data_IF_057559611631
#
_entry.id   IF_057559611631
#
_cell.length_a   1.000
_cell.length_b   1.000
_cell.length_c   1.000
_cell.angle_alpha   90.00
_cell.angle_beta   90.00
_cell.angle_gamma   90.00
#
_symmetry.space_group_name_H-M   'P 1'
#
loop_
_entity.id
_entity.type
_entity.pdbx_description
1 polymer ?
#
# COMPACT_ATOMS: atom_id res chain seq x y z
N UNK A 1 -9.33 6.20 27.19
CA UNK A 1 -9.15 4.94 27.41
C UNK A 1 -7.65 4.33 27.41
N UNK A 2 -7.20 3.32 28.12
CA UNK A 2 -5.98 2.93 28.42
C UNK A 2 -5.15 3.00 26.27
N UNK A 3 -4.19 3.29 26.45
CA UNK A 3 -3.26 3.46 25.30
C UNK A 3 -2.50 2.20 24.66
N UNK A 4 -2.36 1.04 25.78
CA UNK A 4 -2.20 -0.40 25.28
C UNK A 4 -3.33 -1.10 24.54
N UNK A 5 -4.67 -0.94 24.70
CA UNK A 5 -5.47 -1.13 23.60
C UNK A 5 -5.38 -0.90 22.31
N UNK A 6 -4.90 0.22 22.51
CA UNK A 6 -4.87 0.88 20.39
C UNK A 6 -3.35 0.16 20.10
N UNK A 7 -2.44 0.10 21.53
CA UNK A 7 -1.17 -0.34 20.87
C UNK A 7 -1.00 -2.20 20.58
N UNK A 8 -1.99 -2.86 21.46
CA UNK A 8 -2.22 -4.37 20.82
C UNK A 8 -2.73 -4.20 19.48
N UNK A 9 -3.97 -3.50 19.66
CA UNK A 9 -4.29 -3.54 18.11
C UNK A 9 -4.32 -3.23 16.90
N UNK A 10 -3.15 -2.04 16.69
CA UNK A 10 -2.28 -1.50 16.18
C UNK A 10 -1.05 -2.76 15.50
N UNK A 11 -0.55 -3.58 16.75
CA UNK A 11 0.65 -4.53 16.47
C UNK A 11 -0.10 -5.75 15.61
N UNK A 12 -1.19 -6.36 16.05
CA UNK A 12 -2.19 -7.47 15.15
C UNK A 12 -2.48 -6.75 14.23
N UNK A 13 -2.95 -6.10 13.59
CA UNK A 13 -2.85 -5.07 12.22
C UNK A 13 -1.76 -5.00 11.49
N UNK A 14 -0.87 -4.51 12.28
CA UNK A 14 0.47 -4.35 11.49
C UNK A 14 1.23 -5.77 10.80
N UNK A 15 0.89 -6.57 12.27
CA UNK A 15 1.74 -8.17 11.68
C UNK A 15 0.75 -9.13 10.65
N UNK A 16 -0.72 -8.49 10.78
CA UNK A 16 -1.54 -9.40 10.14
C UNK A 16 -0.89 -9.04 8.57
N UNK A 17 -1.15 -7.64 8.44
CA UNK A 17 -0.88 -6.90 6.72
C UNK A 17 0.64 -7.36 6.46
N UNK A 18 1.70 -7.54 7.28
CA UNK A 18 2.95 -7.86 6.88
C UNK A 18 3.04 -9.21 6.83
N UNK A 19 2.11 -10.47 7.38
CA UNK A 19 1.89 -11.88 7.11
C UNK A 19 1.08 -11.63 5.73
N UNK A 20 0.13 -11.62 5.38
CA UNK A 20 -0.28 -11.39 3.79
C UNK A 20 0.75 -10.87 2.80
N UNK A 21 1.00 -10.02 3.13
CA UNK A 21 2.43 -8.89 2.12
C UNK A 21 3.52 -10.86 2.13
N UNK A 22 3.83 -11.15 3.11
CA UNK A 22 5.05 -12.16 3.00
C UNK A 22 4.65 -12.75 2.21
N UNK A 23 3.63 -13.82 2.84
CA UNK A 23 3.02 -15.00 1.95
C UNK A 23 2.67 -15.50 0.53
N UNK A 24 2.22 -14.13 0.21
CA UNK A 24 2.25 -13.98 -1.26
C UNK A 24 2.80 -13.80 -2.03
N UNK A 25 4.48 -12.90 -1.48
CA UNK A 25 5.56 -12.56 -1.96
C UNK A 25 6.38 -13.92 -2.31
N UNK A 26 6.38 -14.51 -1.30
CA UNK A 26 7.45 -15.97 -0.90
C UNK A 26 7.05 -16.86 -2.11
N UNK A 27 4.93 -16.86 -1.81
CA UNK A 27 4.84 -17.48 -2.73
C UNK A 27 4.99 -17.77 -4.44
N UNK A 28 4.66 -16.01 -4.58
CA UNK A 28 4.92 -15.93 -5.93
C UNK A 28 6.62 -16.09 -6.39
N UNK A 29 7.72 -16.19 -5.63
CA UNK A 29 9.16 -16.41 -5.43
C UNK A 29 8.96 -17.50 -6.01
N UNK A 30 8.17 -18.35 -5.58
CA UNK A 30 8.34 -20.25 -5.50
C UNK A 30 7.45 -20.60 -6.85
N UNK A 31 6.70 -20.09 -7.13
CA UNK A 31 5.92 -20.79 -8.07
C UNK A 31 6.88 -20.12 -9.79
N UNK A 32 7.74 -19.23 -9.62
CA UNK A 32 8.44 -18.55 -10.83
C UNK A 32 9.61 -18.47 -11.04
N UNK A 33 10.02 -19.17 -9.96
CA UNK A 33 11.52 -19.53 -9.72
C UNK A 33 12.53 -18.18 -10.12
N UNK A 34 11.83 -17.08 -10.35
CA UNK A 34 12.70 -15.09 -10.05
C UNK A 34 12.74 -14.82 -8.79
N UNK A 35 13.94 -14.69 -8.48
CA UNK A 35 14.31 -13.52 -7.48
C UNK A 35 14.10 -11.82 -8.28
N UNK A 36 13.20 -11.28 -8.16
CA UNK A 36 13.25 -9.73 -8.76
C UNK A 36 14.68 -9.15 -8.32
N UNK A 37 14.88 -9.23 -9.07
CA UNK A 37 16.87 -8.19 -8.62
C UNK A 37 15.86 -6.48 -8.62
N UNK A 38 16.40 -6.11 -7.28
CA UNK A 38 15.86 -4.46 -7.13
C UNK A 38 16.82 -3.61 -7.72
N UNK A 39 17.27 -3.73 -8.81
CA UNK A 39 17.90 -2.54 -10.01
C UNK A 39 16.86 -1.61 -9.93
N UNK A 40 17.59 -0.55 -8.66
CA UNK A 40 16.61 0.88 -8.49
C UNK A 40 17.83 1.97 -9.51
N UNK A 41 16.81 2.45 -10.33
CA UNK A 41 17.39 3.27 -10.63
C UNK A 41 18.13 4.88 -9.26
N UNK A 42 19.47 5.01 -9.84
CA UNK A 42 19.67 6.59 -8.42
C UNK A 42 19.42 7.17 -8.64
N UNK A 43 18.26 7.46 -9.66
CA UNK A 43 17.45 9.50 -9.42
C UNK A 43 17.07 9.29 -7.79
N UNK A 44 17.49 11.08 -7.75
CA UNK A 44 17.01 11.57 -6.72
C UNK A 44 15.67 11.11 -5.73
N UNK A 45 14.93 11.46 -6.91
CA UNK A 45 13.24 10.98 -6.53
C UNK A 45 13.45 9.47 -5.80
N UNK A 46 14.09 8.58 -6.42
CA UNK A 46 13.58 7.08 -6.18
C UNK A 46 14.33 6.88 -4.52
N UNK A 47 15.69 7.97 -4.44
CA UNK A 47 16.15 7.95 -3.18
C UNK A 47 15.14 8.67 -2.03
N UNK A 48 14.13 9.69 -2.39
CA UNK A 48 13.38 10.53 -1.73
C UNK A 48 12.64 9.25 -1.66
N UNK A 49 12.22 8.22 -2.08
CA UNK A 49 10.84 7.47 -2.08
C UNK A 49 11.39 6.08 -0.85
N UNK A 50 12.37 5.60 -1.45
CA UNK A 50 13.48 4.83 -0.41
C UNK A 50 13.29 5.24 0.86
N UNK A 51 14.11 6.68 1.56
CA UNK A 51 14.05 7.22 2.74
C UNK A 51 12.53 7.34 3.30
N UNK A 52 11.85 8.01 2.24
CA UNK A 52 10.64 8.14 2.75
C UNK A 52 9.73 7.15 3.35
N UNK A 53 9.76 5.53 2.55
CA UNK A 53 9.62 4.75 2.63
C UNK A 53 9.87 4.25 4.06
N UNK A 54 11.51 4.14 3.94
CA UNK A 54 11.81 3.76 5.48
C UNK A 54 11.13 4.17 6.37
N UNK A 55 10.90 5.70 6.59
CA UNK A 55 10.56 6.22 7.95
C UNK A 55 9.18 6.01 8.03
N UNK A 56 8.41 5.86 6.77
CA UNK A 56 6.53 5.44 6.76
C UNK A 56 6.95 3.94 7.29
N UNK A 57 7.59 2.86 7.05
CA UNK A 57 7.72 2.01 7.79
C UNK A 57 8.18 1.63 9.23
N UNK A 58 9.33 2.51 9.70
CA UNK A 58 9.26 2.62 11.27
C UNK A 58 8.60 3.62 11.78
N UNK A 59 8.21 4.23 11.70
CA UNK A 59 6.68 5.23 12.35
C UNK A 59 6.37 4.45 12.94
N UNK A 60 5.05 2.97 12.59
CA UNK A 60 4.50 1.67 13.03
C UNK A 60 5.06 1.88 14.58
N UNK A 61 6.28 1.37 14.02
CA UNK A 61 6.94 0.47 15.32
C UNK A 61 7.49 1.06 16.86
N UNK A 62 8.45 2.89 15.94
CA UNK A 62 8.42 3.70 17.34
C UNK A 62 7.46 3.81 18.39
N UNK A 63 5.73 3.73 18.02
CA UNK A 63 5.02 4.16 18.30
C UNK A 63 4.08 3.04 19.07
N UNK A 64 5.06 1.41 18.67
CA UNK A 64 4.50 0.10 18.85
C UNK A 64 5.45 0.10 20.22
N UNK A 65 6.39 0.61 20.22
CA UNK A 65 7.30 0.59 21.39
C UNK A 65 7.49 1.72 22.34
N UNK A 66 7.19 3.06 21.84
CA UNK A 66 6.99 3.69 23.11
C UNK A 66 6.21 4.88 22.50
N UNK A 67 4.51 5.11 23.08
CA UNK A 67 4.08 6.34 22.33
C UNK A 67 4.58 7.02 22.67
N UNK A 68 5.15 7.73 23.86
CA UNK A 68 5.81 8.43 24.31
C UNK A 68 6.89 9.55 23.24
N UNK A 69 7.79 8.78 22.51
CA UNK A 69 8.32 9.01 21.74
C UNK A 69 7.94 10.24 20.78
N UNK A 70 6.65 9.87 20.42
CA UNK A 70 6.01 10.66 19.38
C UNK A 70 4.77 11.57 20.24
N UNK A 71 4.96 11.55 21.08
CA UNK A 71 4.14 12.59 22.14
C UNK A 71 4.00 13.80 21.04
N UNK A 72 4.93 14.48 20.73
CA UNK A 72 5.04 15.79 19.76
C UNK A 72 4.32 15.43 18.30
N UNK A 73 3.87 14.65 17.73
CA UNK A 73 2.86 14.45 16.79
C UNK A 73 1.28 14.08 17.37
N UNK A 74 0.88 14.33 18.39
CA UNK A 74 -0.48 13.75 18.88
C UNK A 74 -1.61 14.99 18.53
N UNK A 75 -2.58 14.30 18.01
CA UNK A 75 -3.80 15.04 17.43
C UNK A 75 -4.73 15.46 18.83
N UNK A 76 -4.65 14.61 20.01
CA UNK A 76 -5.84 14.59 20.82
C UNK A 76 -7.69 13.95 20.68
N UNK A 77 -6.99 13.07 20.02
CA UNK A 77 -8.73 12.25 18.70
C UNK A 77 -9.16 11.68 20.39
N UNK A 78 -10.46 11.72 20.12
CA UNK A 78 -11.50 11.02 21.12
C UNK A 78 -11.44 9.82 20.41
N UNK A 79 -11.66 8.68 21.58
CA UNK A 79 -11.46 6.85 21.13
C UNK A 79 -12.44 6.61 20.15
N UNK A 80 -13.45 7.30 19.54
CA UNK A 80 -14.17 6.69 18.37
C UNK A 80 -13.88 7.17 17.19
N UNK A 81 -13.11 7.90 17.08
CA UNK A 81 -12.05 8.46 16.31
C UNK A 81 -11.19 7.30 15.39
N UNK A 82 -10.22 6.82 17.12
CA UNK A 82 -9.58 5.99 17.07
C UNK A 82 -10.04 4.61 16.65
N UNK A 83 -11.03 4.70 17.15
CA UNK A 83 -11.33 2.59 17.16
C UNK A 83 -11.90 2.83 15.51
N UNK A 84 -12.83 4.14 14.87
CA UNK A 84 -13.05 3.96 13.45
C UNK A 84 -12.02 4.28 12.71
N UNK A 85 -10.52 4.22 13.21
CA UNK A 85 -9.23 3.67 12.59
C UNK A 85 -8.96 2.48 12.42
N UNK A 86 -8.86 1.66 13.73
CA UNK A 86 -9.08 0.06 13.29
C UNK A 86 -9.59 -0.65 12.80
N UNK A 87 -11.42 0.19 12.33
CA UNK A 87 -12.13 -0.71 11.56
C UNK A 87 -12.11 0.09 10.17
N UNK A 88 -11.23 0.77 10.14
CA UNK A 88 -10.66 1.57 8.55
C UNK A 88 -9.10 0.00 8.36
N UNK A 89 -8.49 -0.11 9.21
CA UNK A 89 -7.22 -0.96 8.79
C UNK A 89 -7.66 -2.32 8.98
N UNK A 90 -8.82 -2.77 9.62
CA UNK A 90 -9.25 -4.23 8.98
C UNK A 90 -9.82 -3.97 7.94
N UNK A 91 -10.82 -3.41 7.20
CA UNK A 91 -11.06 -3.10 5.77
C UNK A 91 -9.81 -3.50 5.20
N UNK A 92 -8.96 -2.22 5.13
CA UNK A 92 -7.50 -2.43 4.25
C UNK A 92 -7.16 -3.89 4.16
N UNK A 93 -6.74 -4.51 5.80
CA UNK A 93 -5.94 -6.03 5.41
C UNK A 93 -6.78 -6.81 4.64
N UNK A 94 -8.35 -6.95 4.64
CA UNK A 94 -9.15 -7.72 3.79
C UNK A 94 -8.99 -7.18 2.31
N UNK A 95 -8.85 -6.46 1.94
CA UNK A 95 -8.59 -5.26 1.31
C UNK A 95 -7.03 -5.65 0.33
N UNK A 96 -6.33 -5.54 0.75
CA UNK A 96 -4.91 -6.34 0.65
C UNK A 96 -5.14 -7.74 0.17
N UNK A 97 -5.37 -8.81 1.03
CA UNK A 97 -5.57 -9.89 1.13
C UNK A 97 -6.37 -10.19 -0.48
N UNK A 98 -7.34 -9.88 -0.34
CA UNK A 98 -8.39 -9.83 -1.53
C UNK A 98 -7.26 -9.28 -3.22
N UNK A 99 -6.90 -8.55 -2.67
CA UNK A 99 -5.49 -7.67 -4.05
C UNK A 99 -4.53 -8.65 -4.11
N UNK A 100 -3.90 -9.31 -3.58
CA UNK A 100 -3.01 -9.98 -3.56
C UNK A 100 -3.57 -11.62 -4.19
N UNK A 101 -4.28 -11.62 -3.26
CA UNK A 101 -5.16 -13.23 -4.18
C UNK A 101 -5.27 -13.00 -5.90
N UNK A 102 -5.70 -12.29 -5.79
CA UNK A 102 -5.86 -11.94 -7.13
C UNK A 102 -5.07 -11.54 -8.33
N UNK A 103 -3.82 -11.65 -7.64
CA UNK A 103 -2.67 -11.26 -8.63
C UNK A 103 -1.93 -12.28 -8.84
N UNK A 104 -1.77 -13.07 -7.93
CA UNK A 104 -1.16 -14.42 -8.30
C UNK A 104 0.01 -14.23 -8.11
N UNK A 105 0.97 -15.22 -9.04
CA UNK A 105 2.02 -14.71 -9.24
C UNK A 105 2.66 -13.81 -10.01
N UNK A 106 1.89 -13.11 -10.69
CA UNK A 106 2.32 -11.76 -11.00
C UNK A 106 2.51 -10.78 -10.01
N UNK A 107 2.95 -11.07 -8.83
CA UNK A 107 3.45 -9.83 -7.17
C UNK A 107 4.64 -9.43 -8.04
N UNK A 108 4.99 -8.26 -7.98
CA UNK A 108 6.35 -7.60 -8.18
C UNK A 108 6.58 -6.60 -7.08
N UNK A 109 7.55 -6.85 -6.65
CA UNK A 109 7.88 -5.60 -5.72
C UNK A 109 8.51 -4.41 -5.94
N UNK A 110 8.34 -3.81 -7.32
CA UNK A 110 9.16 -3.06 -8.10
C UNK A 110 8.24 -3.29 -9.49
N UNK A 111 8.24 -1.59 -10.44
CA UNK A 111 7.72 -1.73 -11.56
C UNK A 111 8.03 -2.16 -12.49
N UNK A 112 9.22 -3.50 -12.21
CA UNK A 112 10.00 -4.39 -12.98
C UNK A 112 8.55 -5.27 -13.10
N UNK A 113 8.51 -5.63 -14.16
CA UNK A 113 7.25 -6.79 -14.78
C UNK A 113 8.11 -8.13 -14.29
N UNK A 114 7.77 -9.44 -14.15
CA UNK A 114 7.83 -10.81 -14.23
C UNK A 114 8.08 -10.90 -15.86
N UNK A 115 8.93 -11.79 -16.49
CA UNK A 115 8.92 -12.19 -18.00
C UNK A 115 7.98 -12.48 -18.77
N UNK A 116 6.83 -13.21 -17.77
CA UNK A 116 5.50 -14.22 -18.46
C UNK A 116 4.14 -13.43 -17.86
N UNK A 117 4.35 -12.14 -16.99
CA UNK A 117 3.69 -11.33 -16.85
C UNK A 117 2.35 -11.42 -17.35
N UNK A 118 1.56 -11.38 -17.08
CA UNK A 118 -0.26 -10.81 -18.04
C UNK A 118 -0.72 -9.72 -16.90
N UNK A 119 -1.52 -9.30 -17.86
CA UNK A 119 -2.25 -8.19 -17.33
C UNK A 119 -3.33 -8.64 -16.34
N UNK A 120 -3.01 -8.26 -14.99
CA UNK A 120 -4.18 -8.27 -14.12
C UNK A 120 -5.13 -7.90 -14.06
N UNK A 121 -6.56 -8.21 -14.62
CA UNK A 121 -7.87 -7.65 -14.59
C UNK A 121 -8.61 -7.46 -13.46
N UNK A 122 -8.51 -9.22 -12.64
CA UNK A 122 -9.10 -9.30 -11.56
C UNK A 122 -9.77 -8.76 -10.53
N UNK A 123 -10.31 -9.50 -10.13
CA UNK A 123 -10.63 -8.85 -8.00
C UNK A 123 -10.30 -7.15 -8.01
N UNK A 124 -9.57 -6.46 -7.67
CA UNK A 124 -9.93 -4.87 -7.22
C UNK A 124 -9.26 -4.00 -8.36
N UNK A 125 -8.54 -4.99 -9.21
CA UNK A 125 -7.79 -4.64 -10.54
C UNK A 125 -9.15 -4.26 -11.99
N UNK A 126 -10.46 -4.95 -11.58
CA UNK A 126 -11.46 -4.79 -12.40
C UNK A 126 -11.94 -3.56 -12.51
N UNK A 127 -11.85 -2.11 -11.34
CA UNK A 127 -12.08 -1.40 -10.90
C UNK A 127 -10.97 0.10 -10.99
N UNK A 128 -9.86 -0.83 -10.23
CA UNK A 128 -8.68 0.75 -10.02
C UNK A 128 -7.29 0.13 -10.51
N UNK A 129 -7.07 0.77 -11.35
CA UNK A 129 -5.56 -0.06 -11.97
C UNK A 129 -4.59 -0.08 -10.73
N UNK A 130 -4.22 0.55 -9.53
CA UNK A 130 -3.31 0.96 -8.57
C UNK A 130 -4.02 1.11 -7.38
N UNK A 131 -4.50 -0.19 -6.89
CA UNK A 131 -5.18 -0.37 -5.93
C UNK A 131 -4.20 -0.42 -4.71
N UNK A 132 -3.14 -1.13 -4.88
CA UNK A 132 -2.32 -1.39 -3.82
C UNK A 132 -1.89 0.65 -3.40
N UNK A 133 -1.70 1.31 -4.25
CA UNK A 133 -1.57 2.50 -3.75
C UNK A 133 -2.47 3.49 -2.86
N UNK A 134 -3.76 3.12 -2.81
CA UNK A 134 -4.62 3.51 -2.30
C UNK A 134 -4.88 2.41 -0.84
N UNK A 135 -4.83 1.30 -0.97
CA UNK A 135 -4.69 0.67 -0.09
C UNK A 135 -3.67 0.81 1.21
N UNK A 136 -2.59 1.19 0.92
CA UNK A 136 -1.25 0.82 1.88
C UNK A 136 -1.21 2.54 1.96
N UNK A 137 -2.12 3.11 1.24
CA UNK A 137 -2.07 4.77 2.26
C UNK A 137 -2.86 4.90 3.11
N UNK A 138 -3.71 4.41 2.60
CA UNK A 138 -5.17 4.31 3.52
C UNK A 138 -4.98 3.35 4.80
N UNK A 139 -4.26 2.35 4.56
CA UNK A 139 -3.55 1.87 5.92
C UNK A 139 -2.60 2.79 7.06
N UNK A 140 -1.79 3.79 6.78
CA UNK A 140 -1.30 4.77 7.37
C UNK A 140 -1.95 5.69 7.60
N UNK A 141 -2.50 5.83 7.14
CA UNK A 141 -4.13 6.90 7.01
C UNK A 141 -4.48 6.00 8.64
N UNK A 142 -5.31 5.17 8.64
CA UNK A 142 -5.95 4.95 9.57
C UNK A 142 -4.66 4.64 10.79
N UNK A 143 -4.02 3.88 10.60
CA UNK A 143 -3.21 3.98 11.79
C UNK A 143 -2.49 4.91 12.55
N UNK A 144 -2.53 6.32 11.75
CA UNK A 144 -2.27 7.75 12.38
C UNK A 144 -2.98 7.84 13.31
N UNK A 145 -4.96 7.34 12.49
CA UNK A 145 -5.85 7.50 13.68
C UNK A 145 -5.82 6.63 14.66
N UNK A 146 -5.49 5.80 14.79
CA UNK A 146 -5.28 4.46 15.55
C UNK A 146 -4.65 4.84 16.79
N UNK A 147 -3.17 5.67 16.22
CA UNK A 147 -2.18 6.13 16.87
C UNK A 147 -2.45 7.34 17.62
N UNK A 148 -3.56 7.85 17.59
CA UNK A 148 -3.65 9.40 17.90
C UNK A 148 -2.48 10.23 17.28
N UNK A 149 -2.07 9.72 15.77
CA UNK A 149 -1.08 10.55 15.46
C UNK A 149 -0.75 10.96 14.09
N UNK A 150 -0.39 12.56 13.69
CA UNK A 150 -0.71 13.09 12.72
C UNK A 150 0.63 12.69 11.87
N UNK A 151 1.66 12.45 12.78
CA UNK A 151 2.89 12.32 11.31
C UNK A 151 2.63 11.37 10.86
N UNK A 152 2.27 9.51 11.28
CA UNK A 152 2.01 8.66 10.65
C UNK A 152 1.08 8.88 9.45
N UNK A 153 -0.04 9.62 9.78
CA UNK A 153 -1.21 9.62 8.69
C UNK A 153 -0.76 10.72 7.65
N UNK A 154 0.33 11.79 8.14
CA UNK A 154 0.75 12.54 6.62
C UNK A 154 1.41 11.94 5.93
N UNK A 155 2.80 11.20 6.67
CA UNK A 155 3.61 10.06 5.80
C UNK A 155 2.65 9.74 4.92
N UNK A 156 1.74 8.88 5.31
CA UNK A 156 0.89 8.06 4.42
C UNK A 156 -0.02 9.00 3.11
N UNK A 157 -0.20 10.06 3.54
CA UNK A 157 -0.87 10.96 2.63
C UNK A 157 0.60 11.09 1.70
N UNK A 158 1.65 11.37 2.18
CA UNK A 158 3.03 11.81 1.36
C UNK A 158 3.56 11.00 0.53
N UNK A 159 3.13 9.63 0.84
CA UNK A 159 3.31 8.46 0.33
C UNK A 159 3.05 8.00 -1.01
N UNK A 160 1.29 8.57 -0.80
CA UNK A 160 -0.11 8.42 -1.76
C UNK A 160 0.67 9.18 -2.63
N UNK A 161 0.82 10.89 -2.36
CA UNK A 161 1.44 11.68 -3.70
C UNK A 161 2.66 11.31 -4.38
N UNK A 162 3.67 10.82 -3.80
CA UNK A 162 4.93 10.25 -3.98
C UNK A 162 4.58 9.18 -5.16
N UNK A 163 3.60 8.38 -4.69
CA UNK A 163 3.38 7.18 -5.72
C UNK A 163 2.76 7.42 -7.02
N UNK A 164 1.44 8.60 -6.48
CA UNK A 164 0.30 9.04 -7.66
C UNK A 164 1.33 9.82 -8.83
N UNK A 165 2.79 10.40 -8.68
CA UNK A 165 3.06 10.77 -8.92
C UNK A 165 4.22 10.57 -10.13
N UNK A 166 4.28 9.33 -9.65
CA UNK A 166 5.16 8.28 -10.48
C UNK A 166 4.32 7.34 -11.32
N UNK A 167 3.49 7.42 -11.64
CA UNK A 167 2.08 6.26 -11.92
C UNK A 167 2.03 6.54 -13.25
N UNK A 168 2.52 7.88 -13.78
CA UNK A 168 1.94 8.18 -15.19
C UNK A 168 3.30 7.27 -15.88
N UNK A 169 4.84 7.02 -15.46
CA UNK A 169 5.53 6.81 -16.06
C UNK A 169 5.65 4.91 -16.20
N UNK A 170 5.05 4.93 -14.65
CA UNK A 170 4.74 3.55 -14.90
C UNK A 170 2.99 3.01 -16.23
N UNK A 171 2.52 3.74 -15.67
CA UNK A 171 1.02 3.07 -16.95
C UNK A 171 1.97 3.34 -18.47
N UNK A 172 2.85 4.44 -18.94
CA UNK A 172 3.42 4.65 -19.67
C UNK A 172 4.25 3.43 -20.06
N UNK A 173 5.31 2.52 -19.19
CA UNK A 173 6.07 1.29 -19.54
C UNK A 173 4.75 0.03 -19.43
N UNK A 174 3.57 0.05 -19.06
CA UNK A 174 2.59 -0.82 -19.35
C UNK A 174 2.26 -0.64 -20.57
N UNK A 175 1.96 0.50 -20.99
CA UNK A 175 1.51 0.40 -22.53
C UNK A 175 2.93 0.10 -23.23
N UNK A 176 4.08 0.38 -23.38
CA UNK A 176 5.12 -0.19 -24.16
C UNK A 176 4.37 -1.60 -24.26
N UNK A 177 4.98 -2.29 -22.77
CA UNK A 177 4.47 -3.75 -22.59
C UNK A 177 3.26 -4.46 -23.47
N UNK A 178 1.98 -4.18 -22.66
CA UNK A 178 1.10 -4.64 -23.11
C UNK A 178 -0.20 -3.92 -24.62
N UNK A 179 0.48 -2.50 -24.92
CA UNK A 179 -0.05 -2.17 -26.22
C UNK A 179 -1.06 -1.84 -25.87
N UNK A 180 -2.30 -2.25 -26.97
CA UNK A 180 -3.62 -2.05 -26.88
C UNK A 180 -4.49 -2.40 -25.75
N UNK A 181 -3.94 -3.35 -25.41
CA UNK A 181 -4.70 -3.91 -24.38
C UNK A 181 -4.83 -3.40 -22.90
N UNK A 182 -3.41 -2.59 -22.94
CA UNK A 182 -3.70 -1.66 -21.35
C UNK A 182 -4.73 -0.63 -21.86
N UNK A 183 -4.31 0.19 -22.97
CA UNK A 183 -5.03 1.33 -23.46
C UNK A 183 -6.61 1.07 -23.25
N UNK A 184 -7.05 -0.61 -23.93
CA UNK A 184 -8.49 -0.68 -23.64
C UNK A 184 -9.17 -0.74 -22.39
N UNK A 185 -8.08 -1.47 -21.08
CA UNK A 185 -8.57 -1.47 -19.77
C UNK A 185 -8.31 -0.15 -18.99
N UNK A 186 -7.76 0.59 -19.64
CA UNK A 186 -7.66 2.39 -19.11
C UNK A 186 -8.99 2.88 -19.53
N UNK A 187 -9.65 2.06 -20.13
CA UNK A 187 -11.04 2.95 -20.44
C UNK A 187 -12.38 3.09 -19.68
N UNK A 188 -12.32 1.73 -19.38
CA UNK A 188 -12.97 1.20 -18.23
C UNK A 188 -12.67 1.59 -16.87
N UNK A 189 -11.40 1.73 -16.51
CA UNK A 189 -11.09 1.39 -14.82
C UNK A 189 -10.58 2.79 -14.51
N UNK A 190 -10.57 3.08 -13.09
CA UNK A 190 -10.02 4.31 -12.74
C UNK A 190 -8.65 4.38 -12.29
N UNK A 191 -8.09 4.98 -12.42
CA UNK A 191 -5.94 4.96 -11.45
C UNK A 191 -6.09 4.45 -10.48
N UNK A 192 -6.85 5.34 -9.33
CA UNK A 192 -6.80 4.90 -7.67
C UNK A 192 -8.07 4.81 -7.19
N UNK A 193 -9.09 5.00 -7.85
CA UNK A 193 -10.62 4.80 -7.44
C UNK A 193 -11.35 4.49 -8.47
N UNK A 194 -12.59 3.67 -8.53
CA UNK A 194 -13.35 3.25 -9.57
C UNK A 194 -13.82 4.67 -10.33
N UNK A 195 -13.69 4.07 -11.14
CA UNK A 195 -14.30 5.15 -12.31
C UNK A 195 -15.72 5.34 -12.53
N UNK A 196 -16.76 6.64 -12.09
CA UNK A 196 -18.08 6.67 -12.12
C UNK A 196 -18.61 6.42 -13.36
N UNK A 197 -19.34 5.59 -13.64
CA UNK A 197 -20.34 5.62 -15.08
C UNK A 197 -19.48 4.97 -16.04
N UNK A 198 -18.61 4.16 -16.01
CA UNK A 198 -18.10 3.10 -16.84
C UNK A 198 -19.12 1.37 -16.93
N UNK A 199 -20.00 1.55 -17.29
CA UNK A 199 -20.29 -0.04 -17.98
C UNK A 199 -20.63 -0.29 -19.20
#
# INVERSE_FOLDING_TARGET
MNENIFRILAALILLSGMGISSYFRIKADKETGEKISRKVDGSVMMNIIKFGGLILWLSPFVYLLNPQWMAWSKLGLPDWVRFLGVGVAIVNDVLLYWLFSSIGSGISPTSATRKEHKLSTSGPYRWVRHPLYTIGSTLFISFGMMADNWFIAALGILAFIAMAKRTPLEEANLIEKFGDEYREYMKYTGRFFPKVGSR
#
